data_IF_774645213010
#
_entry.id   IF_774645213010
#
_cell.length_a   1.000
_cell.length_b   1.000
_cell.length_c   1.000
_cell.angle_alpha   90.00
_cell.angle_beta   90.00
_cell.angle_gamma   90.00
#
_symmetry.space_group_name_H-M   'P 1'
#
loop_
_entity.id
_entity.type
_entity.pdbx_description
1 polymer ?
#
# COMPACT_ATOMS: atom_id res chain seq x y z
N UNK A 1 7.26 5.89 3.91
CA UNK A 1 8.35 6.61 4.36
C UNK A 1 9.74 5.56 4.08
N UNK A 2 10.19 5.51 3.14
CA UNK A 2 11.29 4.77 3.21
C UNK A 2 12.53 4.85 4.41
N UNK A 3 12.96 4.44 5.15
CA UNK A 3 13.70 4.38 6.61
C UNK A 3 15.25 4.61 5.64
N UNK A 4 15.98 5.41 5.63
CA UNK A 4 17.44 5.59 5.81
C UNK A 4 18.26 4.63 6.23
N UNK A 5 18.71 3.42 5.92
CA UNK A 5 19.08 2.49 6.62
C UNK A 5 21.03 2.56 6.72
N UNK A 6 21.22 3.40 7.52
CA UNK A 6 22.50 3.27 7.83
C UNK A 6 22.91 2.02 8.96
N UNK A 7 23.91 1.04 7.98
CA UNK A 7 23.87 -0.32 8.21
C UNK A 7 24.88 -0.09 9.71
N UNK A 8 24.27 -0.76 10.49
CA UNK A 8 25.00 -1.29 11.84
C UNK A 8 25.00 -2.46 11.50
N UNK A 9 26.71 -2.72 11.29
CA UNK A 9 27.34 -4.29 11.18
C UNK A 9 26.68 -5.14 12.48
N UNK A 10 25.35 -6.00 12.11
CA UNK A 10 25.01 -6.72 13.15
C UNK A 10 25.78 -8.36 13.33
N UNK A 11 26.16 -8.97 14.41
CA UNK A 11 27.02 -10.06 14.17
C UNK A 11 25.98 -10.92 13.29
N UNK A 12 26.74 -11.78 12.49
CA UNK A 12 26.21 -12.53 11.81
C UNK A 12 25.94 -13.74 12.94
N UNK A 13 24.97 -13.85 12.99
CA UNK A 13 24.68 -15.36 13.75
C UNK A 13 24.20 -16.58 12.97
N UNK A 14 24.58 -17.67 13.12
CA UNK A 14 24.21 -19.18 12.53
C UNK A 14 23.30 -18.83 11.65
N UNK A 15 21.72 -18.52 12.45
CA UNK A 15 21.03 -18.35 11.55
C UNK A 15 20.49 -17.27 10.26
N UNK A 16 21.15 -16.30 10.47
CA UNK A 16 21.87 -15.24 9.65
C UNK A 16 22.51 -15.69 8.18
N UNK A 17 23.32 -16.75 8.66
CA UNK A 17 24.48 -17.12 7.82
C UNK A 17 23.51 -18.43 7.17
N UNK A 18 22.83 -19.03 7.84
CA UNK A 18 21.99 -20.08 7.19
C UNK A 18 21.15 -19.69 6.18
N UNK A 19 20.27 -18.66 6.18
CA UNK A 19 19.18 -17.82 5.27
C UNK A 19 20.03 -17.09 4.49
N UNK A 20 21.53 -16.77 4.45
CA UNK A 20 22.31 -15.99 3.29
C UNK A 20 22.32 -17.57 2.44
N UNK A 21 22.91 -18.51 2.88
CA UNK A 21 23.03 -19.64 2.21
C UNK A 21 22.78 -20.18 1.49
N UNK A 22 21.03 -20.21 1.95
CA UNK A 22 20.03 -21.15 1.40
C UNK A 22 19.57 -19.93 0.36
N UNK A 23 19.36 -18.85 0.27
CA UNK A 23 19.05 -17.83 -0.47
C UNK A 23 19.61 -18.19 -1.60
N UNK A 24 20.59 -17.97 -1.37
CA UNK A 24 21.92 -18.08 -2.66
C UNK A 24 22.00 -19.90 -3.28
N UNK A 25 22.11 -21.02 -2.76
CA UNK A 25 21.67 -21.74 -3.50
C UNK A 25 20.30 -21.78 -4.23
N UNK A 26 19.31 -21.38 -3.44
CA UNK A 26 17.79 -21.35 -4.45
C UNK A 26 18.01 -20.33 -5.59
N UNK A 27 18.90 -19.60 -5.36
CA UNK A 27 19.22 -18.42 -6.64
C UNK A 27 19.76 -19.12 -7.47
N UNK A 28 20.53 -19.95 -7.31
CA UNK A 28 21.47 -21.26 -8.27
C UNK A 28 20.77 -22.09 -9.03
N UNK A 29 19.59 -22.40 -8.35
CA UNK A 29 18.81 -23.56 -9.12
C UNK A 29 19.12 -23.68 -10.32
N UNK A 30 19.09 -24.99 -10.42
CA UNK A 30 18.86 -25.33 -12.15
C UNK A 30 17.20 -25.83 -12.63
N UNK A 31 16.29 -26.61 -11.48
CA UNK A 31 15.28 -27.29 -11.80
C UNK A 31 14.13 -27.20 -10.66
N UNK A 32 13.22 -26.82 -10.96
CA UNK A 32 11.82 -26.82 -10.27
C UNK A 32 12.01 -27.52 -9.12
N UNK A 33 12.24 -28.84 -8.98
CA UNK A 33 13.02 -29.52 -7.48
C UNK A 33 14.06 -29.60 -6.83
N UNK A 34 14.60 -28.39 -7.27
CA UNK A 34 15.86 -27.87 -6.51
C UNK A 34 15.44 -26.97 -6.07
N UNK A 35 14.64 -25.85 -7.03
CA UNK A 35 13.52 -24.33 -5.96
C UNK A 35 12.43 -24.89 -5.21
N UNK A 36 12.13 -26.05 -4.99
CA UNK A 36 11.04 -26.71 -3.84
C UNK A 36 11.84 -27.05 -2.60
N UNK A 37 13.30 -27.59 -2.94
CA UNK A 37 13.91 -28.53 -1.94
C UNK A 37 14.76 -27.36 -0.92
N UNK A 38 15.36 -26.16 -1.71
CA UNK A 38 15.65 -24.96 -0.67
C UNK A 38 14.75 -24.04 -0.84
N UNK A 39 13.51 -23.69 -1.31
CA UNK A 39 12.51 -23.30 -0.90
C UNK A 39 11.75 -23.92 0.66
N UNK A 40 11.17 -24.93 1.03
CA UNK A 40 10.79 -25.48 1.92
C UNK A 40 12.22 -25.75 2.86
N UNK A 41 13.63 -25.68 2.53
CA UNK A 41 14.48 -25.09 3.98
C UNK A 41 14.46 -24.07 4.09
N UNK A 42 14.24 -22.57 3.38
CA UNK A 42 14.20 -21.31 4.00
C UNK A 42 12.75 -21.13 4.38
N UNK A 43 12.10 -21.61 4.14
CA UNK A 43 10.25 -21.16 4.77
C UNK A 43 10.59 -22.14 6.21
N UNK A 44 11.63 -23.06 6.19
CA UNK A 44 11.45 -23.92 8.00
C UNK A 44 12.07 -22.98 8.83
N UNK A 45 13.23 -22.30 8.09
CA UNK A 45 13.92 -21.19 9.22
C UNK A 45 13.68 -19.91 9.13
N UNK A 46 12.92 -19.32 8.40
CA UNK A 46 11.44 -18.00 8.05
C UNK A 46 10.70 -18.42 9.78
N UNK A 47 10.02 -19.46 8.90
CA UNK A 47 8.91 -19.82 10.36
C UNK A 47 9.39 -19.49 11.71
N UNK A 48 10.56 -20.72 11.58
CA UNK A 48 11.18 -20.72 13.38
C UNK A 48 11.04 -19.09 13.74
N UNK A 49 12.28 -18.34 12.91
CA UNK A 49 12.59 -16.93 13.49
C UNK A 49 10.88 -16.09 13.51
N UNK A 50 10.29 -16.02 12.68
CA UNK A 50 9.00 -15.06 12.66
C UNK A 50 8.15 -15.63 14.04
N UNK A 51 7.84 -17.12 14.55
CA UNK A 51 7.66 -18.02 15.65
C UNK A 51 8.46 -17.18 17.07
N UNK A 52 9.53 -16.78 16.89
CA UNK A 52 10.75 -16.85 17.95
C UNK A 52 10.43 -14.97 17.55
N UNK A 53 9.73 -14.51 17.13
CA UNK A 53 10.01 -12.95 16.89
C UNK A 53 11.60 -12.37 16.92
N UNK A 54 12.35 -13.38 16.07
CA UNK A 54 13.56 -12.87 15.76
C UNK A 54 13.75 -12.01 14.14
N UNK A 55 13.71 -10.74 14.33
CA UNK A 55 13.50 -10.14 13.44
C UNK A 55 14.91 -9.54 12.75
N UNK A 56 15.50 -8.92 13.62
CA UNK A 56 17.01 -9.17 13.50
C UNK A 56 17.58 -9.94 12.64
N UNK A 57 17.61 -11.52 12.86
CA UNK A 57 17.90 -12.12 12.15
C UNK A 57 17.54 -11.96 10.46
N UNK A 58 16.37 -12.07 10.31
CA UNK A 58 15.80 -11.48 8.75
C UNK A 58 16.28 -10.55 8.04
N UNK A 59 16.26 -9.20 9.07
CA UNK A 59 16.86 -8.13 8.32
C UNK A 59 18.22 -8.30 7.97
N UNK A 60 19.29 -8.42 8.77
CA UNK A 60 20.54 -8.65 8.34
C UNK A 60 20.82 -9.44 7.48
N UNK A 61 20.61 -10.41 7.12
CA UNK A 61 20.51 -11.75 6.02
C UNK A 61 20.13 -10.75 4.93
N UNK A 62 18.68 -10.01 4.77
CA UNK A 62 18.34 -8.98 3.59
C UNK A 62 19.18 -8.43 3.08
N UNK A 63 19.54 -7.36 3.90
CA UNK A 63 20.41 -6.15 4.02
C UNK A 63 21.57 -6.91 3.40
N UNK A 64 22.25 -7.82 3.65
CA UNK A 64 23.59 -8.53 3.55
C UNK A 64 23.26 -8.73 1.91
N UNK A 65 22.85 -9.57 1.65
CA UNK A 65 22.43 -10.12 -0.11
C UNK A 65 21.99 -8.82 -0.57
N UNK A 66 21.33 -7.54 -0.32
CA UNK A 66 21.15 -6.13 -1.01
C UNK A 66 22.47 -5.65 -1.69
N UNK A 67 23.49 -5.68 -0.56
CA UNK A 67 24.55 -5.66 -0.84
C UNK A 67 25.15 -6.15 -1.75
N UNK A 68 25.27 -7.48 -2.14
CA UNK A 68 25.88 -8.10 -3.02
C UNK A 68 25.09 -7.90 -4.50
N UNK A 69 23.70 -7.12 -4.29
CA UNK A 69 23.09 -7.87 -5.15
C UNK A 69 22.58 -8.93 -6.51
N UNK A 70 21.10 -8.59 -6.66
CA UNK A 70 20.47 -10.04 -7.57
C UNK A 70 19.97 -10.86 -6.78
N UNK A 71 19.54 -11.89 -7.72
CA UNK A 71 18.46 -12.97 -7.53
C UNK A 71 18.23 -13.14 -5.87
N UNK A 72 19.34 -13.46 -5.24
CA UNK A 72 19.61 -14.17 -3.99
C UNK A 72 18.57 -13.29 -3.15
N UNK A 73 18.75 -11.98 -3.22
CA UNK A 73 17.88 -11.27 -2.51
C UNK A 73 16.52 -10.94 -2.77
N UNK A 74 16.43 -11.16 -3.63
CA UNK A 74 14.43 -11.39 -4.43
C UNK A 74 13.92 -12.26 -3.75
N UNK A 75 14.66 -13.61 -3.68
CA UNK A 75 14.46 -15.04 -3.88
C UNK A 75 14.05 -15.22 -2.08
N UNK A 76 14.70 -14.43 -0.89
CA UNK A 76 14.89 -14.19 0.43
C UNK A 76 13.52 -13.14 0.84
N UNK A 77 13.74 -12.41 -0.20
CA UNK A 77 12.65 -11.16 0.49
C UNK A 77 10.91 -11.67 0.02
N UNK A 78 10.82 -12.43 -1.10
CA UNK A 78 9.73 -13.06 -1.39
C UNK A 78 9.35 -14.40 -0.59
N UNK A 79 10.34 -15.12 -0.14
CA UNK A 79 9.72 -15.80 0.71
C UNK A 79 9.71 -15.90 1.87
N UNK A 80 10.46 -14.39 2.61
CA UNK A 80 10.31 -13.53 4.01
C UNK A 80 8.35 -13.29 4.14
N UNK A 81 8.30 -12.42 3.09
CA UNK A 81 6.69 -11.76 2.92
C UNK A 81 5.96 -12.98 2.50
N UNK A 82 6.30 -13.86 1.90
CA UNK A 82 4.93 -15.30 1.81
C UNK A 82 4.87 -15.72 3.57
N UNK A 83 6.28 -16.33 3.93
CA UNK A 83 6.21 -16.76 5.35
C UNK A 83 4.87 -15.88 6.25
N UNK A 84 5.56 -15.05 6.38
CA UNK A 84 4.72 -13.57 7.09
C UNK A 84 3.50 -13.96 6.91
N UNK A 85 2.77 -13.98 5.72
CA UNK A 85 1.48 -13.45 5.13
C UNK A 85 0.36 -14.94 5.02
N UNK A 86 1.66 -16.19 5.15
CA UNK A 86 0.52 -17.25 4.65
C UNK A 86 1.12 -18.64 6.03
N UNK A 87 0.39 -19.78 6.20
CA UNK A 87 0.97 -20.68 7.02
C UNK A 87 0.25 -22.08 6.85
N UNK A 88 0.63 -22.97 6.79
CA UNK A 88 0.24 -24.43 6.73
C UNK A 88 -0.10 -25.19 7.79
N UNK A 89 -1.60 -24.87 8.25
CA UNK A 89 -2.17 -25.41 9.31
C UNK A 89 -2.59 -26.74 9.50
N UNK A 90 -1.49 -27.91 10.13
CA UNK A 90 -1.79 -29.04 10.22
C UNK A 90 -3.04 -29.50 10.81
N UNK A 91 -4.17 -29.71 10.15
CA UNK A 91 -5.32 -30.98 10.71
C UNK A 91 -4.72 -32.35 11.39
N UNK A 92 -4.68 -32.99 12.68
CA UNK A 92 -5.18 -33.97 12.85
C UNK A 92 -6.06 -35.04 12.55
N UNK A 93 -5.50 -36.34 11.29
CA UNK A 93 -6.62 -36.88 11.51
C UNK A 93 -7.30 -37.24 10.15
N UNK A 94 -7.02 -36.06 9.47
CA UNK A 94 -7.54 -36.13 8.04
C UNK A 94 -6.49 -36.47 6.60
N UNK A 95 -5.13 -36.10 6.72
CA UNK A 95 -4.23 -36.29 6.17
C UNK A 95 -4.14 -35.01 5.44
N UNK A 96 -4.66 -34.17 5.04
CA UNK A 96 -4.58 -32.74 4.25
C UNK A 96 -4.75 -31.12 5.12
N UNK A 97 -3.49 -30.41 5.43
CA UNK A 97 -3.60 -29.59 6.32
C UNK A 97 -4.78 -28.25 5.48
N UNK A 98 -4.50 -27.27 6.15
CA UNK A 98 -5.35 -26.33 5.56
C UNK A 98 -4.37 -25.23 5.25
N UNK A 99 -4.51 -24.59 4.57
CA UNK A 99 -3.28 -23.60 4.03
C UNK A 99 -4.15 -21.87 4.24
N UNK A 100 -3.58 -21.12 4.96
CA UNK A 100 -3.88 -19.64 5.72
C UNK A 100 -3.73 -18.86 4.73
N UNK A 101 -3.82 -17.89 4.30
CA UNK A 101 -3.33 -16.41 3.93
C UNK A 101 -3.94 -15.13 4.19
N UNK A 102 -3.31 -14.48 4.95
CA UNK A 102 -3.58 -12.86 5.04
C UNK A 102 -3.55 -12.30 3.66
N UNK A 103 -4.82 -11.26 3.40
CA UNK A 103 -5.15 -10.54 2.45
C UNK A 103 -5.37 -9.02 2.53
N UNK A 104 -5.61 -8.33 1.89
CA UNK A 104 -5.75 -6.72 2.51
C UNK A 104 -7.13 -6.63 0.85
N UNK A 105 -7.68 -5.50 1.48
CA UNK A 105 -8.87 -5.01 0.46
C UNK A 105 -8.70 -3.51 0.74
N UNK A 106 -7.59 -3.22 -0.20
CA UNK A 106 -7.33 -1.66 -0.59
C UNK A 106 -8.64 -1.08 -1.00
N UNK A 107 -8.92 0.24 -0.21
CA UNK A 107 -9.37 1.56 -0.94
C UNK A 107 -8.89 2.96 -1.20
N UNK A 108 -8.60 3.58 -1.90
CA UNK A 108 -8.00 4.67 -2.26
C UNK A 108 -9.20 5.52 -1.80
N UNK A 109 -8.76 6.53 -1.01
CA UNK A 109 -9.40 7.46 -0.64
C UNK A 109 -8.97 8.82 -0.94
N UNK A 110 -10.33 10.14 -1.32
CA UNK A 110 -9.65 11.43 -0.75
C UNK A 110 -11.11 12.34 -0.53
N UNK A 111 -10.76 13.28 0.08
CA UNK A 111 -11.66 14.16 1.23
C UNK A 111 -10.90 15.45 1.12
N UNK A 112 -11.61 16.69 1.28
CA UNK A 112 -11.25 17.75 1.74
C UNK A 112 -11.23 17.55 3.68
N UNK A 113 -11.55 16.76 4.23
CA UNK A 113 -11.98 16.71 5.79
C UNK A 113 -10.81 15.25 5.66
N UNK A 114 -10.84 15.02 7.32
CA UNK A 114 -9.98 13.66 7.84
C UNK A 114 -10.86 12.35 6.80
N UNK A 115 -10.18 11.74 6.11
CA UNK A 115 -10.25 10.10 5.73
C UNK A 115 -10.71 9.24 6.90
N UNK A 116 -11.89 9.23 7.15
CA UNK A 116 -12.02 7.54 7.93
C UNK A 116 -11.32 6.69 8.17
N UNK A 117 -11.18 6.18 9.55
CA UNK A 117 -10.51 4.62 9.72
C UNK A 117 -10.96 4.47 11.37
N UNK A 118 -11.14 3.25 11.51
CA UNK A 118 -11.64 2.77 12.88
C UNK A 118 -12.39 1.59 12.79
N UNK A 119 -13.21 1.20 13.96
CA UNK A 119 -13.82 0.20 13.99
C UNK A 119 -15.57 0.22 12.99
N UNK A 120 -15.68 -0.95 12.35
CA UNK A 120 -16.29 -1.15 11.54
C UNK A 120 -17.62 -2.04 12.45
N UNK A 121 -18.70 -1.19 12.19
CA UNK A 121 -20.04 -2.24 12.91
C UNK A 121 -20.58 -3.24 12.10
N UNK A 122 -20.96 -4.45 12.67
CA UNK A 122 -21.42 -5.67 12.87
C UNK A 122 -22.32 -6.00 11.50
N UNK A 123 -23.15 -4.79 11.21
CA UNK A 123 -24.09 -5.15 10.32
C UNK A 123 -23.53 -4.70 8.53
N UNK A 124 -22.61 -3.78 8.50
CA UNK A 124 -21.67 -3.55 7.52
C UNK A 124 -20.73 -4.15 7.67
N UNK A 125 -20.10 -5.52 8.63
CA UNK A 125 -19.01 -6.05 8.11
C UNK A 125 -19.96 -7.13 7.77
N UNK A 126 -20.97 -7.63 8.06
CA UNK A 126 -21.54 -8.75 7.74
C UNK A 126 -21.62 -8.24 6.23
N UNK A 127 -22.40 -7.62 5.70
CA UNK A 127 -22.37 -6.87 4.13
C UNK A 127 -20.86 -7.13 3.15
N UNK A 128 -20.08 -6.93 4.34
CA UNK A 128 -18.72 -6.79 3.10
C UNK A 128 -18.41 -8.51 3.02
N UNK A 129 -18.42 -9.00 4.50
CA UNK A 129 -18.31 -10.57 4.05
C UNK A 129 -18.90 -11.05 2.95
N UNK A 130 -20.57 -10.93 2.99
CA UNK A 130 -21.48 -10.89 1.45
C UNK A 130 -20.56 -11.06 0.49
N UNK A 131 -20.35 -9.47 0.29
CA UNK A 131 -19.60 -9.22 -1.25
C UNK A 131 -18.13 -9.79 -1.46
N UNK A 132 -17.43 -10.37 -0.40
CA UNK A 132 -16.32 -10.82 -0.70
C UNK A 132 -16.30 -12.03 -1.21
N UNK A 133 -17.62 -13.08 -0.46
CA UNK A 133 -17.93 -13.93 -0.49
C UNK A 133 -17.94 -14.37 -1.93
N UNK A 134 -18.86 -13.67 -2.36
CA UNK A 134 -19.56 -13.40 -3.74
C UNK A 134 -18.43 -13.57 -5.09
N UNK A 135 -17.66 -12.13 -5.22
CA UNK A 135 -17.18 -11.72 -6.07
C UNK A 135 -15.08 -12.08 -5.89
N UNK A 136 -14.78 -12.20 -4.64
CA UNK A 136 -13.26 -12.12 -4.62
C UNK A 136 -12.70 -13.74 -4.12
N UNK A 137 -13.74 -14.64 -3.39
CA UNK A 137 -13.27 -15.67 -2.79
C UNK A 137 -13.73 -16.56 -3.75
N UNK A 138 -13.00 -17.61 -3.40
CA UNK A 138 -13.55 -19.22 -3.89
C UNK A 138 -14.64 -19.83 -3.30
N UNK A 139 -15.42 -20.77 -3.87
CA UNK A 139 -16.88 -21.19 -2.91
C UNK A 139 -16.58 -21.74 -1.81
N UNK A 140 -15.15 -22.33 -1.52
CA UNK A 140 -14.85 -23.18 -0.22
C UNK A 140 -14.34 -22.34 0.42
N UNK A 141 -13.53 -21.05 0.09
CA UNK A 141 -12.76 -20.51 1.34
C UNK A 141 -14.07 -20.35 2.35
N UNK A 142 -13.58 -20.61 3.71
CA UNK A 142 -13.69 -20.32 4.99
C UNK A 142 -12.84 -18.76 5.29
N UNK A 143 -13.15 -17.65 5.82
CA UNK A 143 -12.35 -16.43 5.95
C UNK A 143 -12.87 -15.58 7.63
N UNK A 144 -12.29 -15.24 7.93
CA UNK A 144 -12.47 -14.27 9.03
C UNK A 144 -11.96 -12.63 8.59
N UNK A 145 -12.65 -11.18 8.77
CA UNK A 145 -12.23 -10.04 8.89
C UNK A 145 -11.76 -9.63 10.37
N UNK A 146 -10.98 -8.61 10.27
CA UNK A 146 -10.79 -7.64 11.35
C UNK A 146 -12.28 -6.32 11.20
N UNK A 147 -12.32 -6.59 12.51
CA UNK A 147 -13.97 -5.43 12.15
C UNK A 147 -13.39 -3.60 12.27
N UNK A 148 -12.04 -3.81 11.85
CA UNK A 148 -11.68 -2.72 11.32
C UNK A 148 -10.99 -2.20 10.09
N UNK A 149 -11.40 -0.59 9.56
CA UNK A 149 -10.80 0.16 8.58
C UNK A 149 -9.46 0.72 9.01
N UNK A 150 -8.27 0.05 8.54
CA UNK A 150 -7.31 0.39 9.01
C UNK A 150 -6.31 1.79 7.97
N UNK A 151 -5.77 2.43 8.26
CA UNK A 151 -4.69 3.81 7.78
C UNK A 151 -3.26 2.48 7.51
N UNK A 152 -2.74 3.56 6.87
CA UNK A 152 -1.28 3.15 6.71
C UNK A 152 -0.23 3.26 7.62
N UNK A 153 -0.60 4.04 8.27
CA UNK A 153 -0.19 4.08 9.80
C UNK A 153 -0.47 2.87 10.67
N UNK A 154 -1.43 2.33 10.57
CA UNK A 154 -2.10 1.39 11.16
C UNK A 154 -1.90 0.16 10.95
N UNK A 155 -0.64 -0.39 9.64
CA UNK A 155 -0.48 -1.77 9.33
C UNK A 155 0.68 -1.74 10.01
N UNK A 156 0.66 -3.19 10.01
CA UNK A 156 1.81 -4.18 10.75
C UNK A 156 3.25 -3.47 10.23
N UNK A 157 4.23 -2.69 10.97
CA UNK A 157 5.27 -2.66 10.14
C UNK A 157 6.82 -2.87 10.40
N UNK A 158 6.12 -4.92 10.11
CA UNK A 158 7.39 -5.29 10.86
C UNK A 158 7.05 -6.83 9.63
N UNK A 159 7.80 -7.94 9.29
CA UNK A 159 7.13 -9.15 9.01
C UNK A 159 6.47 -10.12 10.49
N UNK A 160 7.70 -10.08 11.25
CA UNK A 160 6.38 -10.65 13.05
C UNK A 160 5.34 -9.67 13.28
N UNK A 161 5.50 -8.86 12.87
CA UNK A 161 3.79 -8.18 13.18
C UNK A 161 3.07 -8.43 12.33
N UNK A 162 3.14 -8.79 10.84
CA UNK A 162 2.12 -9.52 9.77
C UNK A 162 1.99 -10.49 10.19
N UNK A 163 3.43 -11.10 10.80
CA UNK A 163 3.08 -13.05 11.08
C UNK A 163 1.98 -13.33 12.26
N UNK A 164 2.03 -12.62 13.06
CA UNK A 164 1.50 -12.17 14.71
C UNK A 164 -0.33 -11.51 14.02
N UNK A 165 -0.56 -10.75 13.49
CA UNK A 165 -1.38 -10.33 12.90
C UNK A 165 -2.46 -11.68 12.11
N UNK A 166 -1.46 -12.46 11.06
CA UNK A 166 -2.11 -13.09 10.54
C UNK A 166 -2.80 -14.66 11.45
N UNK A 167 -1.83 -14.70 12.45
CA UNK A 167 -2.14 -16.13 13.41
C UNK A 167 -3.54 -15.21 14.50
N UNK A 168 -3.25 -13.86 14.79
CA UNK A 168 -4.68 -13.55 15.38
C UNK A 168 -5.85 -13.56 14.47
N UNK A 169 -5.90 -13.41 13.29
CA UNK A 169 -7.11 -13.31 12.18
C UNK A 169 -7.44 -14.93 12.27
N UNK A 170 -6.24 -15.67 11.89
CA UNK A 170 -6.40 -17.19 11.49
C UNK A 170 -7.28 -18.12 12.85
N UNK A 171 -7.30 -17.70 14.10
CA UNK A 171 -7.70 -18.36 15.15
C UNK A 171 -9.18 -18.29 14.91
N UNK A 172 -9.91 -17.42 14.38
CA UNK A 172 -11.06 -16.99 14.50
C UNK A 172 -11.81 -17.52 12.75
N UNK A 173 -10.98 -16.99 11.88
CA UNK A 173 -11.09 -17.79 10.29
C UNK A 173 -11.45 -18.95 10.08
N UNK A 174 -10.74 -19.67 10.99
CA UNK A 174 -10.79 -21.68 10.66
C UNK A 174 -12.08 -21.86 11.29
N UNK A 175 -12.72 -20.86 11.71
CA UNK A 175 -14.33 -21.09 12.69
C UNK A 175 -15.48 -20.61 12.00
N UNK A 176 -15.04 -19.75 10.47
CA UNK A 176 -15.96 -19.09 9.68
C UNK A 176 -16.47 -17.38 10.47
N UNK A 177 -15.39 -17.12 11.39
CA UNK A 177 -15.64 -15.98 12.34
C UNK A 177 -14.71 -14.72 12.49
N UNK A 178 -15.18 -13.67 12.52
CA UNK A 178 -14.85 -12.31 12.40
C UNK A 178 -13.60 -12.01 13.76
N UNK A 179 -12.78 -11.17 13.70
CA UNK A 179 -11.80 -11.10 15.13
C UNK A 179 -12.25 -9.30 15.62
N UNK A 180 -12.65 -9.16 16.53
CA UNK A 180 -12.80 -7.67 17.03
C UNK A 180 -10.88 -7.73 17.57
N UNK A 181 -10.70 -5.94 17.12
CA UNK A 181 -10.00 -5.22 17.89
C UNK A 181 -10.23 -4.11 18.49
N UNK A 182 -9.16 -3.79 19.03
CA UNK A 182 -9.49 -3.02 20.30
C UNK A 182 -8.65 -1.73 19.23
N UNK A 183 -9.52 -0.91 19.22
CA UNK A 183 -9.40 0.72 18.68
C UNK A 183 -8.34 1.53 19.39
N UNK A 184 -8.38 1.45 20.33
CA UNK A 184 -7.82 2.18 21.70
C UNK A 184 -5.90 1.54 21.66
N UNK A 185 -5.96 0.30 20.78
CA UNK A 185 -4.22 0.17 20.65
C UNK A 185 -3.82 0.18 19.47
N UNK A 186 -4.69 1.26 18.32
CA UNK A 186 -4.38 1.44 17.38
C UNK A 186 -3.62 3.20 17.38
N UNK A 187 -2.53 3.09 16.52
CA UNK A 187 -1.52 4.58 16.13
C UNK A 187 -2.80 5.73 15.61
N UNK A 188 -2.76 6.78 16.12
CA UNK A 188 -2.42 8.19 15.33
C UNK A 188 -3.08 7.90 13.97
N UNK A 189 -3.91 8.15 13.32
CA UNK A 189 -3.58 8.62 12.08
C UNK A 189 -3.30 9.95 11.29
N UNK A 190 -2.12 10.23 10.59
CA UNK A 190 -1.67 11.33 9.99
C UNK A 190 -3.31 11.69 8.69
N UNK A 191 -3.28 12.89 8.89
CA UNK A 191 -4.41 13.12 8.05
C UNK A 191 -3.89 14.22 6.57
N UNK A 192 -4.03 13.10 5.50
CA UNK A 192 -3.73 13.77 4.07
C UNK A 192 -5.05 13.67 3.35
N UNK A 193 -4.93 14.56 1.83
CA UNK A 193 -6.15 14.87 1.02
C UNK A 193 -6.44 13.88 0.71
N UNK A 194 -5.66 13.23 0.43
CA UNK A 194 -5.59 11.47 -0.89
C UNK A 194 -5.02 10.45 0.36
N UNK A 195 -5.35 9.12 0.60
CA UNK A 195 -4.66 7.94 0.88
C UNK A 195 -5.67 6.82 0.81
N UNK A 196 -4.95 5.79 1.60
CA UNK A 196 -5.60 4.39 1.46
C UNK A 196 -6.05 3.91 2.77
N UNK A 197 -7.13 3.36 2.57
CA UNK A 197 -7.92 2.23 3.79
C UNK A 197 -7.57 0.87 3.03
N UNK A 198 -7.53 -0.14 4.54
CA UNK A 198 -7.53 -1.57 4.11
C UNK A 198 -8.89 -2.28 5.15
N UNK A 199 -9.64 -2.86 4.51
CA UNK A 199 -10.14 -4.12 5.46
C UNK A 199 -8.79 -5.12 5.15
N UNK A 200 -8.78 -5.85 6.09
CA UNK A 200 -7.90 -6.96 6.28
C UNK A 200 -8.40 -8.48 6.93
N UNK A 201 -8.36 -9.61 6.07
CA UNK A 201 -8.64 -10.50 7.11
C UNK A 201 -7.82 -11.71 6.56
N UNK A 202 -8.21 -12.54 7.01
CA UNK A 202 -7.42 -14.13 6.68
C UNK A 202 -8.52 -14.68 6.13
N UNK A 203 -8.13 -15.56 4.76
CA UNK A 203 -8.60 -16.90 4.39
C UNK A 203 -8.12 -18.30 4.57
N UNK A 204 -8.96 -19.41 4.25
CA UNK A 204 -8.41 -20.58 5.44
C UNK A 204 -9.11 -21.28 3.93
N UNK A 205 -8.47 -22.21 3.30
CA UNK A 205 -8.65 -23.32 2.48
C UNK A 205 -8.16 -24.67 2.82
N UNK A 206 -9.00 -25.53 2.09
CA UNK A 206 -7.89 -27.14 2.19
C UNK A 206 -6.80 -27.00 1.32
N UNK A 207 -5.69 -27.53 1.86
CA UNK A 207 -4.25 -27.45 1.10
C UNK A 207 -4.47 -27.54 -0.25
N UNK A 208 -3.66 -26.92 -1.20
CA UNK A 208 -3.80 -26.45 -2.55
C UNK A 208 -5.15 -26.67 -3.00
N UNK A 209 -6.01 -25.73 -2.37
CA UNK A 209 -7.39 -25.44 -2.81
C UNK A 209 -7.49 -24.24 -3.26
N UNK A 210 -8.37 -23.87 -4.70
CA UNK A 210 -8.49 -22.52 -4.91
C UNK A 210 -9.15 -21.33 -3.66
N UNK A 211 -8.11 -20.14 -3.44
CA UNK A 211 -7.83 -19.53 -2.81
C UNK A 211 -9.23 -18.52 -3.17
N UNK A 212 -9.23 -17.45 -4.75
CA UNK A 212 -9.65 -16.62 -4.84
C UNK A 212 -10.57 -17.24 -6.27
N UNK A 213 -11.69 -16.15 -6.54
CA UNK A 213 -12.45 -16.28 -7.36
C UNK A 213 -11.65 -16.78 -8.68
N UNK A 214 -10.75 -16.41 -9.37
CA UNK A 214 -10.11 -16.46 -10.78
C UNK A 214 -9.60 -17.93 -10.96
N UNK A 215 -9.32 -18.73 -9.87
CA UNK A 215 -8.70 -19.88 -9.77
C UNK A 215 -9.69 -20.87 -9.86
N UNK A 216 -10.82 -20.83 -10.01
CA UNK A 216 -11.65 -21.68 -10.54
C UNK A 216 -11.73 -21.48 -12.00
N UNK A 217 -12.11 -22.64 -12.35
CA UNK A 217 -11.97 -23.33 -14.00
C UNK A 217 -13.09 -21.70 -14.75
N UNK A 218 -14.24 -21.36 -14.16
CA UNK A 218 -14.83 -20.47 -14.49
C UNK A 218 -14.94 -19.24 -14.57
N UNK A 219 -13.90 -18.65 -13.22
CA UNK A 219 -13.73 -17.60 -12.64
C UNK A 219 -13.00 -16.87 -13.36
N UNK A 220 -13.07 -15.46 -13.16
CA UNK A 220 -12.54 -14.00 -13.97
C UNK A 220 -11.60 -13.16 -13.17
N UNK A 221 -10.61 -12.83 -12.92
CA UNK A 221 -10.03 -11.83 -12.25
C UNK A 221 -10.48 -10.14 -12.98
N UNK A 222 -10.36 -10.34 -14.08
CA UNK A 222 -11.37 -8.95 -14.17
C UNK A 222 -13.43 -8.72 -13.58
N UNK A 223 -13.78 -9.78 -13.90
CA UNK A 223 -15.36 -9.76 -13.75
C UNK A 223 -15.18 -9.53 -12.02
N UNK A 224 -14.50 -10.36 -11.15
CA UNK A 224 -14.35 -10.37 -9.58
C UNK A 224 -13.87 -8.66 -9.38
N UNK A 225 -12.89 -8.03 -9.94
CA UNK A 225 -12.58 -7.06 -9.28
C UNK A 225 -13.90 -5.89 -10.12
N UNK A 226 -14.74 -5.64 -11.43
CA UNK A 226 -15.34 -5.00 -11.32
C UNK A 226 -16.85 -5.46 -10.75
N UNK A 227 -17.04 -6.64 -10.05
CA UNK A 227 -18.33 -7.06 -9.12
C UNK A 227 -17.92 -6.22 -7.86
N UNK A 228 -17.02 -6.58 -7.30
CA UNK A 228 -16.03 -5.89 -6.03
C UNK A 228 -16.25 -4.34 -5.89
N UNK A 229 -15.94 -3.84 -6.68
CA UNK A 229 -16.01 -2.34 -6.80
C UNK A 229 -17.22 -1.96 -7.65
N UNK A 230 -18.33 -2.39 -7.62
CA UNK A 230 -19.42 -2.52 -7.84
C UNK A 230 -20.52 -2.22 -6.17
N UNK A 231 -20.35 -3.86 -6.24
CA UNK A 231 -21.34 -4.43 -4.88
C UNK A 231 -20.23 -3.96 -3.88
N UNK A 232 -19.31 -4.11 -3.70
CA UNK A 232 -18.40 -4.00 -2.61
C UNK A 232 -18.73 -2.96 -2.21
N UNK A 233 -18.35 -1.49 -3.15
CA UNK A 233 -18.05 -0.18 -3.18
C UNK A 233 -19.52 0.18 -2.52
N UNK A 234 -20.28 -0.45 -2.72
CA UNK A 234 -21.88 0.15 -1.87
C UNK A 234 -21.97 0.29 -0.68
N UNK A 235 -21.13 -0.90 -0.28
CA UNK A 235 -20.96 -1.13 1.46
C UNK A 235 -19.56 -0.11 2.00
N UNK A 236 -18.89 -0.10 1.53
CA UNK A 236 -17.79 0.54 1.37
C UNK A 236 -18.38 2.35 1.65
N UNK A 237 -19.12 2.39 0.85
CA UNK A 237 -19.57 4.06 0.95
C UNK A 237 -20.12 4.39 2.16
N UNK A 238 -20.58 3.09 3.01
CA UNK A 238 -20.78 3.76 4.67
C UNK A 238 -20.22 3.96 5.35
N UNK A 239 -18.93 3.11 5.20
CA UNK A 239 -17.20 3.63 5.69
C UNK A 239 -16.78 4.86 6.08
N UNK A 240 -16.69 5.29 4.11
CA UNK A 240 -15.99 6.86 4.01
C UNK A 240 -17.26 7.70 3.31
N UNK A 241 -17.89 8.25 4.58
CA UNK A 241 -18.64 9.36 4.33
C UNK A 241 -18.05 10.71 3.54
N UNK A 242 -18.61 11.89 2.67
CA UNK A 242 -17.66 12.85 2.40
C UNK A 242 -16.57 12.07 1.70
N UNK A 243 -16.28 11.11 1.13
CA UNK A 243 -14.96 11.10 0.64
C UNK A 243 -15.55 10.45 -1.25
N UNK A 244 -14.39 11.04 -1.83
CA UNK A 244 -14.49 10.11 -3.33
C UNK A 244 -13.38 8.95 -2.89
N UNK A 245 -13.76 7.47 -3.25
CA UNK A 245 -13.15 7.18 -3.09
C UNK A 245 -13.10 5.56 -4.50
N UNK A 246 -11.83 5.07 -4.66
CA UNK A 246 -12.02 4.01 -5.55
C UNK A 246 -11.19 2.72 -4.74
N UNK A 247 -11.90 1.71 -4.37
CA UNK A 247 -11.92 -0.04 -4.14
C UNK A 247 -10.64 -0.61 -5.19
N UNK A 248 -10.32 -0.90 -4.99
CA UNK A 248 -9.24 -2.02 -5.28
C UNK A 248 -9.22 -3.42 -5.39
N UNK A 249 -8.74 -4.34 -5.86
CA UNK A 249 -8.65 -5.72 -5.69
C UNK A 249 -8.43 -6.19 -4.55
N UNK A 250 -8.47 -6.90 -3.76
CA UNK A 250 -8.52 -7.63 -2.50
C UNK A 250 -7.98 -8.84 -3.31
N UNK A 251 -6.25 -9.08 -2.32
CA UNK A 251 -5.36 -10.02 -2.91
C UNK A 251 -4.57 -10.27 -1.56
N UNK A 252 -3.21 -10.99 -2.07
CA UNK A 252 -2.48 -11.23 -0.56
C UNK A 252 -2.08 -10.00 0.17
N UNK A 253 -1.63 -9.77 1.56
CA UNK A 253 -1.23 -8.71 2.35
C UNK A 253 -0.25 -7.71 1.26
N UNK A 254 1.10 -8.35 0.98
CA UNK A 254 2.21 -7.54 0.40
C UNK A 254 2.13 -7.30 -0.83
N UNK A 255 1.04 -8.17 -1.49
CA UNK A 255 0.73 -7.96 -3.13
C UNK A 255 -0.08 -6.69 -3.19
N UNK A 256 -1.40 -6.54 -2.39
CA UNK A 256 -2.48 -5.43 -1.80
C UNK A 256 -1.82 -4.61 -1.55
N UNK A 257 -0.77 -4.10 -0.47
CA UNK A 257 -0.32 -3.11 -0.36
C UNK A 257 1.00 -2.11 -1.46
N UNK A 258 1.60 -3.31 -2.68
CA UNK A 258 2.39 -3.24 -3.38
C UNK A 258 1.15 -2.46 -4.48
N UNK A 259 0.51 -2.66 -5.02
CA UNK A 259 -0.87 -2.51 -5.79
C UNK A 259 -1.07 -1.07 -5.24
N UNK A 260 -1.34 -0.60 -4.18
CA UNK A 260 -1.89 0.34 -3.37
C UNK A 260 -0.89 1.69 -3.44
N UNK A 261 0.26 1.20 -3.17
CA UNK A 261 1.20 2.27 -3.27
C UNK A 261 1.26 2.49 -5.42
N UNK A 262 1.08 1.87 -5.76
CA UNK A 262 0.96 2.00 -7.10
C UNK A 262 0.16 2.51 -7.73
N UNK A 263 -0.94 2.52 -7.34
CA UNK A 263 -2.33 3.00 -7.92
C UNK A 263 -2.14 4.52 -6.89
N UNK A 264 -1.77 4.61 -6.02
CA UNK A 264 -2.25 5.60 -5.12
C UNK A 264 -1.11 7.74 -6.00
N UNK A 265 -0.14 6.71 -6.30
CA UNK A 265 0.65 7.56 -7.15
C UNK A 265 -0.46 8.86 -8.39
N UNK A 266 -1.18 8.01 -9.04
CA UNK A 266 -2.07 8.71 -10.32
C UNK A 266 -3.41 8.98 -9.09
N UNK A 267 -4.04 8.43 -8.10
CA UNK A 267 -5.07 8.83 -7.85
C UNK A 267 -4.58 10.29 -6.66
N UNK A 268 -3.64 10.11 -5.93
CA UNK A 268 -3.17 11.36 -5.18
C UNK A 268 -3.21 12.76 -6.38
N UNK A 269 -2.58 12.45 -7.59
CA UNK A 269 -2.94 14.07 -8.79
C UNK A 269 -4.03 14.25 -9.62
N UNK A 270 -4.73 13.15 -9.23
CA UNK A 270 -6.20 13.28 -9.84
C UNK A 270 -7.00 14.00 -8.47
N UNK A 271 -6.93 13.92 -7.03
CA UNK A 271 -7.44 14.37 -6.37
C UNK A 271 -6.72 15.09 -5.52
N UNK A 272 -5.59 16.01 -5.88
CA UNK A 272 -5.25 17.34 -5.98
C UNK A 272 -5.83 18.24 -6.70
N UNK A 273 -5.99 17.77 -8.25
CA UNK A 273 -6.34 18.66 -9.16
C UNK A 273 -8.54 18.67 -8.58
N UNK A 274 -8.52 17.73 -8.44
CA UNK A 274 -10.17 17.81 -8.11
C UNK A 274 -9.94 18.67 -6.85
N UNK A 275 -9.80 18.60 -5.71
CA UNK A 275 -10.05 19.48 -4.71
C UNK A 275 -9.18 21.02 -4.78
N UNK A 276 -8.45 21.09 -6.05
CA UNK A 276 -7.76 22.75 -6.48
C UNK A 276 -9.42 22.87 -7.55
N UNK A 277 -9.99 22.18 -8.06
CA UNK A 277 -11.06 22.94 -8.88
C UNK A 277 -12.09 23.33 -7.76
N UNK A 278 -12.48 22.65 -6.79
CA UNK A 278 -13.38 22.69 -6.45
C UNK A 278 -13.18 23.85 -4.73
N UNK A 279 -12.01 24.04 -4.06
CA UNK A 279 -11.63 24.90 -3.31
C UNK A 279 -11.48 26.26 -3.56
N UNK A 280 -11.05 26.52 -5.31
CA UNK A 280 -10.44 27.74 -5.81
C UNK A 280 -11.70 28.22 -6.74
N UNK A 281 -12.33 27.11 -6.90
CA UNK A 281 -14.00 27.60 -7.74
C UNK A 281 -13.54 27.78 -9.12
N UNK A 282 -12.61 26.94 -10.02
CA UNK A 282 -12.19 26.80 -11.00
C UNK A 282 -12.09 25.79 -11.77
N UNK A 283 -11.98 26.24 -13.15
CA UNK A 283 -11.81 24.48 -14.22
C UNK A 283 -9.99 23.88 -14.02
N UNK A 284 -10.04 22.84 -14.18
CA UNK A 284 -8.91 22.58 -14.08
C UNK A 284 -8.29 23.15 -15.10
N UNK A 285 -8.20 23.48 -16.49
CA UNK A 285 -7.78 23.76 -17.57
C UNK A 285 -7.08 25.69 -17.33
N UNK A 286 -7.56 26.04 -15.79
CA UNK A 286 -6.86 26.84 -15.89
C UNK A 286 -5.93 26.72 -14.52
N UNK A 287 -5.64 25.56 -14.18
CA UNK A 287 -4.27 25.03 -13.56
C UNK A 287 -2.94 24.77 -14.21
N UNK A 288 -1.97 25.13 -13.87
CA UNK A 288 -0.35 24.95 -14.37
C UNK A 288 0.17 24.09 -13.88
N UNK A 289 0.49 22.62 -14.13
CA UNK A 289 1.56 21.75 -13.23
C UNK A 289 2.76 21.47 -13.75
N UNK A 290 3.67 22.39 -12.62
CA UNK A 290 5.17 22.11 -12.88
C UNK A 290 5.79 20.62 -12.35
N UNK A 291 6.47 19.73 -13.15
CA UNK A 291 7.11 18.39 -12.46
C UNK A 291 8.54 18.65 -12.88
N UNK A 292 8.99 17.77 -11.60
CA UNK A 292 10.34 18.26 -11.38
C UNK A 292 11.20 16.86 -10.46
N UNK A 293 12.47 16.36 -11.04
CA UNK A 293 12.99 15.47 -10.28
C UNK A 293 13.93 15.89 -9.03
N UNK A 294 13.73 15.03 -8.23
CA UNK A 294 14.29 15.24 -6.55
C UNK A 294 15.07 14.40 -6.19
N UNK A 295 16.40 14.93 -5.79
CA UNK A 295 17.31 14.43 -5.51
C UNK A 295 17.88 14.36 -3.64
N UNK A 296 18.34 13.23 -3.73
CA UNK A 296 19.74 13.27 -2.38
C UNK A 296 20.95 12.80 -3.34
N UNK A 297 21.22 11.56 -3.14
CA UNK A 297 22.67 11.15 -3.84
C UNK A 297 22.23 10.19 -5.25
N UNK A 298 20.64 10.16 -5.56
CA UNK A 298 20.39 8.94 -6.73
C UNK A 298 18.77 9.83 -7.13
N UNK A 299 18.18 9.53 -7.75
CA UNK A 299 16.84 9.72 -8.01
C UNK A 299 15.59 9.38 -6.56
N UNK A 300 15.14 10.25 -5.94
CA UNK A 300 14.41 9.40 -4.85
C UNK A 300 12.61 9.71 -5.29
N UNK A 301 12.60 11.02 -5.97
CA UNK A 301 11.01 11.49 -5.74
C UNK A 301 10.60 12.53 -7.06
N UNK A 302 10.10 12.86 -8.02
CA UNK A 302 8.94 13.50 -8.59
C UNK A 302 8.58 14.65 -7.46
N UNK A 303 8.43 15.67 -7.27
CA UNK A 303 7.28 16.50 -7.30
C UNK A 303 6.23 17.18 -8.33
N UNK A 304 5.45 17.39 -7.65
CA UNK A 304 4.14 18.31 -8.88
C UNK A 304 3.61 19.89 -8.24
N UNK A 305 4.41 20.62 -8.47
CA UNK A 305 3.86 22.04 -8.08
C UNK A 305 2.78 22.41 -8.68
N UNK A 306 1.55 22.90 -8.46
CA UNK A 306 0.37 23.42 -8.76
C UNK A 306 0.13 25.30 -8.69
N UNK A 307 0.30 26.01 -9.76
CA UNK A 307 -0.36 27.41 -10.00
C UNK A 307 -1.37 27.75 -10.72
N UNK A 308 -2.05 28.86 -10.59
CA UNK A 308 -3.18 29.37 -11.27
C UNK A 308 -2.38 30.40 -12.37
N UNK A 309 -3.29 29.74 -13.36
CA UNK A 309 -2.68 30.66 -14.90
C UNK A 309 -1.38 30.90 -15.03
N UNK A 310 -1.26 31.78 -15.16
CA UNK A 310 0.58 32.66 -15.02
C UNK A 310 1.14 33.01 -13.47
N UNK A 311 0.56 32.70 -12.81
CA UNK A 311 1.36 33.00 -11.29
C UNK A 311 2.31 32.12 -10.90
N UNK A 312 3.23 32.34 -10.39
CA UNK A 312 4.67 31.48 -10.11
C UNK A 312 4.15 31.37 -8.70
N UNK A 313 3.37 31.62 -7.99
CA UNK A 313 3.07 31.04 -6.91
C UNK A 313 2.46 29.38 -6.41
N UNK A 314 2.74 28.71 -5.90
CA UNK A 314 2.48 27.65 -5.71
C UNK A 314 1.56 27.28 -4.78
N UNK A 315 0.10 26.77 -5.36
CA UNK A 315 -0.58 27.03 -4.62
C UNK A 315 -1.18 25.57 -3.90
N UNK A 316 -0.57 23.94 -4.32
CA UNK A 316 -0.50 23.15 -4.03
C UNK A 316 0.61 22.13 -4.37
N UNK A 317 1.24 21.46 -3.84
CA UNK A 317 1.93 20.01 -3.86
C UNK A 317 1.74 18.91 -3.70
N UNK A 318 2.19 18.38 -4.80
CA UNK A 318 1.52 16.79 -4.56
C UNK A 318 3.24 15.68 -4.50
N UNK A 319 3.38 15.05 -3.88
CA UNK A 319 4.50 14.06 -4.11
C UNK A 319 4.20 12.71 -5.29
N UNK A 320 5.18 12.32 -6.16
CA UNK A 320 4.99 11.42 -6.94
C UNK A 320 6.67 10.14 -6.79
N UNK A 321 6.35 9.43 -5.73
CA UNK A 321 7.34 8.35 -4.84
C UNK A 321 7.65 7.47 -5.86
N UNK A 322 9.06 7.08 -5.83
CA UNK A 322 9.57 5.66 -6.57
C UNK A 322 9.18 4.68 -6.17
N UNK A 323 8.92 4.01 -7.49
CA UNK A 323 8.71 2.27 -6.76
C UNK A 323 10.08 1.55 -6.34
N UNK A 324 10.35 0.06 -6.36
CA UNK A 324 11.34 -0.49 -6.17
C UNK A 324 12.17 -0.72 -7.28
N UNK A 325 11.73 -0.73 -8.22
CA UNK A 325 12.20 -1.05 -9.99
C UNK A 325 12.09 0.27 -10.36
N UNK A 326 12.20 1.80 -10.15
CA UNK A 326 12.02 2.82 -10.74
C UNK A 326 13.11 3.57 -10.62
N UNK A 327 13.65 3.86 -11.65
CA UNK A 327 14.79 5.05 -11.54
C UNK A 327 14.65 6.01 -12.67
N UNK A 328 16.22 6.92 -13.01
CA UNK A 328 15.78 8.01 -14.51
C UNK A 328 15.63 7.15 -15.61
N UNK A 329 15.80 5.53 -15.94
CA UNK A 329 15.45 4.99 -17.19
C UNK A 329 13.81 5.27 -17.17
N UNK A 330 13.59 5.62 -16.31
CA UNK A 330 11.74 5.02 -16.34
C UNK A 330 11.14 6.31 -16.84
N UNK A 331 10.21 6.15 -17.72
CA UNK A 331 9.42 7.48 -18.14
C UNK A 331 8.41 7.98 -17.23
N UNK A 332 8.57 8.16 -16.20
CA UNK A 332 7.96 8.54 -15.44
C UNK A 332 7.68 10.07 -15.52
N UNK A 333 8.38 10.69 -15.80
CA UNK A 333 7.61 12.07 -16.14
C UNK A 333 6.62 12.28 -17.57
N UNK A 334 6.49 11.30 -18.32
CA UNK A 334 5.59 10.92 -19.09
C UNK A 334 4.75 10.44 -18.45
N UNK A 335 4.24 9.54 -17.51
CA UNK A 335 3.05 9.07 -16.74
C UNK A 335 2.40 10.39 -16.12
N UNK A 336 3.17 10.66 -15.24
CA UNK A 336 2.90 12.37 -14.63
C UNK A 336 1.83 13.15 -15.49
N UNK A 337 2.38 13.69 -16.64
CA UNK A 337 2.00 13.96 -17.62
C UNK A 337 0.61 13.67 -18.05
N UNK A 338 0.66 12.43 -18.07
CA UNK A 338 -0.66 11.69 -19.04
C UNK A 338 -1.86 12.22 -18.19
N UNK A 339 -1.57 11.45 -16.43
CA UNK A 339 -2.29 11.40 -15.56
C UNK A 339 -2.96 13.05 -15.81
N UNK A 340 -2.00 14.05 -15.38
CA UNK A 340 -2.03 15.53 -15.66
C UNK A 340 -3.34 15.86 -16.35
N UNK A 341 -3.41 15.60 -17.55
CA UNK A 341 -3.62 15.60 -18.71
C UNK A 341 -4.63 15.26 -19.04
N UNK A 342 -5.46 14.05 -18.23
CA UNK A 342 -6.32 13.22 -17.97
C UNK A 342 -7.28 13.97 -16.89
N UNK A 343 -7.01 14.60 -15.82
CA UNK A 343 -7.34 15.10 -14.94
C UNK A 343 -7.93 16.52 -15.44
N UNK A 344 -7.68 17.09 -16.86
CA UNK A 344 -8.09 18.16 -17.45
C UNK A 344 -6.97 19.14 -17.32
N UNK A 345 -5.45 19.19 -16.69
CA UNK A 345 -4.75 20.24 -17.02
C UNK A 345 -4.28 20.25 -17.93
N UNK A 346 -4.27 21.53 -18.71
CA UNK A 346 -3.83 21.92 -20.07
C UNK A 346 -2.25 22.26 -19.69
N UNK A 347 -1.54 22.75 -19.00
CA UNK A 347 -0.50 23.45 -18.77
C UNK A 347 0.39 22.17 -17.91
N UNK A 348 1.21 21.51 -18.74
CA UNK A 348 2.10 20.92 -17.94
C UNK A 348 3.31 21.48 -18.43
N UNK A 349 4.37 21.67 -17.42
CA UNK A 349 5.45 21.67 -17.21
C UNK A 349 6.54 21.14 -16.75
N UNK A 350 7.41 20.36 -17.51
CA UNK A 350 8.59 19.33 -17.30
C UNK A 350 9.94 20.26 -16.99
N UNK A 351 10.36 20.02 -15.46
CA UNK A 351 11.77 20.70 -15.60
C UNK A 351 12.72 19.31 -15.14
N UNK A 352 13.98 19.40 -15.77
CA UNK A 352 15.07 18.74 -16.50
C UNK A 352 16.02 18.94 -15.27
N UNK A 353 15.91 19.86 -14.66
CA UNK A 353 17.27 19.87 -13.62
C UNK A 353 17.07 19.06 -12.23
N UNK A 354 18.28 18.71 -11.61
CA UNK A 354 17.88 17.94 -10.40
C UNK A 354 17.74 19.07 -9.11
N UNK A 355 16.69 19.05 -8.63
CA UNK A 355 16.27 19.50 -7.38
C UNK A 355 16.68 18.74 -6.55
N UNK A 356 16.98 19.60 -5.42
CA UNK A 356 17.80 19.09 -3.66
C UNK A 356 16.53 18.82 -3.11
N UNK A 357 16.17 18.03 -2.04
CA UNK A 357 15.50 17.36 -1.28
C UNK A 357 14.74 18.12 -0.58
N UNK A 358 14.70 18.99 -0.33
CA UNK A 358 14.10 20.37 0.62
C UNK A 358 12.72 20.51 1.78
N UNK A 359 12.91 20.82 2.49
CA UNK A 359 12.12 21.24 3.14
C UNK A 359 11.51 22.24 4.03
N UNK A 360 10.19 22.83 3.97
CA UNK A 360 10.25 24.00 4.98
C UNK A 360 10.11 23.58 5.88
N UNK A 361 11.16 24.89 6.76
CA UNK A 361 11.70 24.84 7.61
C UNK A 361 10.81 25.50 9.47
N UNK A 362 9.25 25.74 8.55
CA UNK A 362 8.66 26.18 10.10
C UNK A 362 7.20 24.87 10.17
N UNK A 363 7.19 24.68 8.56
CA UNK A 363 6.09 23.07 8.87
C UNK A 363 6.58 22.01 8.30
N UNK A 364 7.54 21.43 7.80
CA UNK A 364 8.38 20.25 7.72
C UNK A 364 7.85 19.75 6.09
N UNK A 365 6.63 20.11 5.60
CA UNK A 365 6.07 20.32 4.31
C UNK A 365 7.77 20.08 3.49
N UNK A 366 7.13 19.51 2.21
CA UNK A 366 8.20 19.49 0.57
C UNK A 366 8.13 20.71 0.38
N UNK A 367 9.15 21.02 -0.03
CA UNK A 367 9.36 22.43 -1.12
C UNK A 367 8.75 21.97 -2.19
N UNK A 368 7.95 22.31 -3.13
CA UNK A 368 7.16 22.11 -4.87
C UNK A 368 8.18 23.14 -5.77
N UNK A 369 8.35 22.28 -7.16
CA UNK A 369 9.11 23.51 -8.23
C UNK A 369 8.14 24.49 -8.25
N UNK A 370 8.18 25.89 -9.07
CA UNK A 370 7.44 26.36 -9.47
C UNK A 370 7.63 26.89 -11.15
N UNK A 371 7.28 27.55 -11.60
CA UNK A 371 7.68 27.70 -13.11
C UNK A 371 9.18 28.08 -13.72
N UNK A 372 9.56 28.77 -12.80
CA UNK A 372 10.67 29.52 -12.69
C UNK A 372 12.17 28.57 -12.29
N UNK A 373 11.77 27.55 -12.04
CA UNK A 373 12.59 26.17 -11.42
C UNK A 373 12.60 26.84 -10.23
N UNK A 374 12.29 27.06 -9.29
CA UNK A 374 12.61 27.30 -7.63
C UNK A 374 12.01 26.66 -7.17
N UNK A 375 12.46 25.92 -5.68
CA UNK A 375 11.67 25.03 -4.93
C UNK A 375 10.72 25.59 -3.75
N UNK A 376 10.00 25.96 -3.91
CA UNK A 376 8.52 27.05 -3.03
C UNK A 376 7.64 26.37 -2.24
N UNK A 377 7.60 26.55 -1.28
CA UNK A 377 6.42 26.61 -0.45
C UNK A 377 4.89 26.83 -0.90
N UNK A 378 4.02 25.89 -0.73
CA UNK A 378 3.06 25.53 -1.87
C UNK A 378 2.00 26.10 -0.54
N UNK A 379 0.94 26.94 -1.04
CA UNK A 379 0.06 27.60 0.03
C UNK A 379 -1.04 28.06 -1.18
N UNK A 380 -2.52 27.98 -0.23
CA UNK A 380 -3.35 28.35 -0.89
C UNK A 380 -3.44 29.41 -0.88
N UNK A 381 -3.69 30.50 -1.74
CA UNK A 381 -4.65 31.69 -1.48
C UNK A 381 -5.55 31.83 -0.45
N UNK A 382 -5.76 33.11 0.25
CA UNK A 382 -6.79 33.48 1.54
C UNK A 382 -7.78 32.90 0.82
N UNK A 383 -8.79 32.29 0.85
CA UNK A 383 -10.30 32.91 0.66
C UNK A 383 -10.57 34.03 1.53
N UNK A 384 -10.95 34.89 0.94
CA UNK A 384 -11.70 36.15 1.13
C UNK A 384 -12.91 35.86 1.82
N UNK A 385 -12.97 35.78 3.15
CA UNK A 385 -14.13 35.01 4.16
C UNK A 385 -15.68 35.72 3.12
N UNK A 386 -16.48 34.77 2.39
CA UNK A 386 -17.29 35.27 2.44
C UNK A 386 -18.11 35.23 4.02
N UNK A 387 -18.60 36.54 4.13
CA UNK A 387 -19.01 36.68 5.22
C UNK A 387 -20.25 35.51 5.55
N UNK A 388 -19.64 34.54 6.43
CA UNK A 388 -20.76 33.92 7.07
C UNK A 388 -21.89 34.64 7.73
N UNK A 389 -23.24 34.89 7.28
CA UNK A 389 -24.42 35.20 8.10
C UNK A 389 -24.56 34.86 9.46
N UNK A 390 -23.77 35.76 10.49
CA UNK A 390 -23.82 35.96 11.66
C UNK A 390 -25.11 35.26 11.65
N UNK A 391 -26.14 34.59 12.58
CA UNK A 391 -27.03 34.05 13.42
C UNK A 391 -28.41 34.55 12.95
N UNK A 392 -29.42 33.80 12.67
CA UNK A 392 -30.52 33.69 12.77
C UNK A 392 -31.26 32.54 13.80
N UNK A 393 -32.01 33.40 14.65
CA UNK A 393 -32.17 32.81 16.22
C UNK A 393 -33.03 31.47 15.43
#
# INVERSE_FOLDING_TARGET
MKRSRFARRTKQTPDTEALIHCATQLSLSGSRLEDAFWERRLSGIIDRLLRGQDEAALNAALDHLYGSGGRAYDELADLVEGCAESHHHPQAGSGAGQDVLLFAAPVLAWSRYAIPSGAINAETLAMLRVQLQAHVFAAEVRFGLADFLFSPDQLPQSYCETAALREKLAKAALHGRDTRLDPAQMPETMNFLSDTRYLIGVVCVAAGAPLFRWQEEDGSRNEAHKQWRLQGGEVLRGLLPACAFEPLLPQSFHAAIREADRASRPYSLRSAVAFLQTTLNVPAANLRAVVAPYYDRQLEEYRVGFTLGESTEVIHGVVWPLLEHEDEAADLPGQIESVLREAGVREVQVLDHRFPLEYCDDCGAPLYPNPEGEPVHAELPEQEEEAMPRHLH
#
